data_IF_582611766607
#
_entry.id   IF_582611766607
#
_cell.length_a   1.000
_cell.length_b   1.000
_cell.length_c   1.000
_cell.angle_alpha   90.00
_cell.angle_beta   90.00
_cell.angle_gamma   90.00
#
_symmetry.space_group_name_H-M   'P 1'
#
loop_
_entity.id
_entity.type
_entity.pdbx_description
1 polymer ?
#
# COMPACT_ATOMS: atom_id res chain seq x y z
N UNK A 1 11.44 28.51 -3.23
CA UNK A 1 11.52 27.66 -4.32
C UNK A 1 10.05 27.09 -4.50
N UNK A 2 9.88 27.42 -6.19
CA UNK A 2 8.48 27.18 -6.55
C UNK A 2 7.98 25.44 -6.53
N UNK A 3 8.98 24.88 -5.82
CA UNK A 3 8.93 23.34 -5.91
C UNK A 3 9.32 22.70 -3.97
N UNK A 4 8.27 21.94 -4.05
CA UNK A 4 8.36 21.74 -1.97
C UNK A 4 9.61 20.35 -2.42
N UNK A 5 10.49 20.75 -1.07
CA UNK A 5 11.14 18.99 -0.97
C UNK A 5 10.26 17.95 -0.60
N UNK A 6 9.01 18.21 -0.37
CA UNK A 6 8.23 17.20 0.00
C UNK A 6 7.83 16.49 -1.42
N UNK A 7 8.58 14.97 -2.39
CA UNK A 7 8.67 14.50 -2.65
C UNK A 7 7.26 14.08 -3.46
N UNK A 8 6.31 13.47 -2.08
CA UNK A 8 5.23 12.56 -2.11
C UNK A 8 3.96 13.18 -1.29
N UNK A 9 3.00 13.65 -2.17
CA UNK A 9 1.63 14.36 -1.58
C UNK A 9 0.63 13.13 -0.95
N UNK A 10 0.58 12.52 -2.30
CA UNK A 10 -0.54 11.64 -2.75
C UNK A 10 -0.23 10.41 -3.53
N UNK A 11 -0.86 9.41 -3.28
CA UNK A 11 -0.42 7.94 -4.18
C UNK A 11 -2.10 7.01 -4.04
N UNK A 12 -2.37 6.33 -4.97
CA UNK A 12 -3.07 5.40 -5.38
C UNK A 12 -3.13 4.17 -5.78
N UNK A 13 -3.57 3.09 -5.16
CA UNK A 13 -3.47 1.80 -5.73
C UNK A 13 -4.91 1.23 -6.17
N UNK A 14 -4.76 1.16 -7.41
CA UNK A 14 -5.87 0.62 -8.27
C UNK A 14 -6.34 -0.87 -7.83
N UNK A 15 -7.57 -0.44 -7.32
CA UNK A 15 -8.63 -2.03 -7.04
C UNK A 15 -9.96 -2.18 -8.42
N UNK A 16 -9.58 -3.22 -8.81
CA UNK A 16 -11.26 -3.67 -9.56
C UNK A 16 -12.27 -4.13 -8.74
N UNK A 17 -11.99 -4.79 -7.47
CA UNK A 17 -13.01 -5.15 -6.36
C UNK A 17 -12.37 -4.76 -5.19
N UNK A 18 -12.90 -3.43 -4.62
CA UNK A 18 -12.40 -2.49 -3.62
C UNK A 18 -13.02 -3.14 -1.77
N UNK A 19 -14.14 -3.32 -2.13
CA UNK A 19 -14.33 -4.73 -0.82
C UNK A 19 -13.15 -5.66 -0.73
N UNK A 20 -12.62 -6.36 -1.74
CA UNK A 20 -12.10 -7.54 -1.29
C UNK A 20 -10.54 -6.76 -1.36
N UNK A 21 -10.28 -5.87 -1.85
CA UNK A 21 -9.20 -5.10 -1.31
C UNK A 21 -8.94 -4.39 -0.18
N UNK A 22 -9.79 -3.93 0.41
CA UNK A 22 -9.71 -3.29 1.46
C UNK A 22 -9.69 -4.27 2.74
N UNK A 23 -10.72 -5.60 2.64
CA UNK A 23 -10.47 -6.31 2.99
C UNK A 23 -8.68 -6.95 3.21
N UNK A 24 -8.42 -7.18 2.24
CA UNK A 24 -6.70 -7.39 2.37
C UNK A 24 -5.64 -6.78 3.15
N UNK A 25 -6.26 -5.42 2.89
CA UNK A 25 -5.40 -4.42 3.38
C UNK A 25 -5.49 -4.09 4.60
N UNK A 26 -6.81 -4.50 5.39
CA UNK A 26 -7.33 -4.31 6.68
C UNK A 26 -6.64 -5.47 7.21
N UNK A 27 -6.43 -6.42 6.75
CA UNK A 27 -5.67 -8.16 7.28
C UNK A 27 -4.69 -7.69 7.52
N UNK A 28 -3.93 -7.76 6.67
CA UNK A 28 -2.18 -7.43 6.53
C UNK A 28 -1.67 -6.37 7.67
N UNK A 29 -2.13 -5.29 7.67
CA UNK A 29 -2.34 -3.15 8.06
C UNK A 29 -2.65 -4.14 9.65
N UNK A 30 -3.44 -4.59 9.86
CA UNK A 30 -4.30 -4.79 11.37
C UNK A 30 -4.67 -3.29 11.84
N UNK A 31 -5.76 -2.98 10.79
CA UNK A 31 -6.58 -1.45 10.37
C UNK A 31 -8.34 -2.10 10.25
N UNK A 32 -8.66 -0.72 10.35
CA UNK A 32 -9.87 -0.49 9.35
C UNK A 32 -10.06 0.40 9.14
N UNK A 33 -10.04 0.54 7.85
CA UNK A 33 -10.15 1.31 6.33
C UNK A 33 -11.71 0.90 5.80
N UNK A 34 -12.36 2.49 5.94
CA UNK A 34 -13.22 2.36 5.51
C UNK A 34 -13.80 2.92 4.07
N UNK A 35 -14.79 2.34 3.01
CA UNK A 35 -15.01 2.75 1.89
C UNK A 35 -16.08 3.59 1.74
N UNK A 36 -15.59 4.44 0.95
CA UNK A 36 -16.45 5.99 0.93
C UNK A 36 -16.97 5.93 -0.43
N UNK A 37 -17.52 5.79 -0.92
CA UNK A 37 -18.64 6.21 -2.42
C UNK A 37 -18.57 7.59 -3.08
N UNK A 38 -17.78 8.41 -3.38
CA UNK A 38 -18.35 9.52 -4.79
C UNK A 38 -18.65 9.36 -5.68
N UNK A 39 -20.21 9.13 -5.58
CA UNK A 39 -21.20 9.05 -7.03
C UNK A 39 -20.18 7.87 -7.81
N UNK A 40 -19.97 6.42 -7.53
CA UNK A 40 -19.27 5.55 -8.51
C UNK A 40 -18.19 5.20 -8.17
N UNK A 41 -17.32 6.25 -7.34
CA UNK A 41 -16.12 6.20 -7.23
C UNK A 41 -15.63 5.53 -5.96
N UNK A 42 -15.26 4.56 -5.46
CA UNK A 42 -15.59 4.02 -4.55
C UNK A 42 -14.25 4.56 -4.12
N UNK A 43 -13.77 4.48 -2.62
CA UNK A 43 -11.76 4.90 -2.38
C UNK A 43 -11.83 4.33 -0.53
N UNK A 44 -11.28 4.11 -0.52
CA UNK A 44 -10.50 3.48 0.97
C UNK A 44 -9.45 4.62 1.48
N UNK A 45 -9.04 5.28 2.38
CA UNK A 45 -8.06 6.03 2.81
C UNK A 45 -7.14 5.20 4.04
N UNK A 46 -5.98 5.26 3.33
CA UNK A 46 -4.46 4.93 4.00
C UNK A 46 -4.73 5.76 5.93
N UNK A 47 -5.22 6.97 5.43
CA UNK A 47 -5.12 7.58 6.75
C UNK A 47 -5.80 8.90 6.35
N UNK A 48 -6.58 9.33 7.85
CA UNK A 48 -7.55 10.52 7.72
C UNK A 48 -6.53 11.43 8.25
N UNK A 49 -5.59 11.13 8.84
CA UNK A 49 -4.40 12.49 9.31
C UNK A 49 -3.61 13.32 8.26
N UNK A 50 -3.82 14.36 7.75
CA UNK A 50 -3.80 15.11 6.27
C UNK A 50 -2.44 15.89 6.87
N UNK A 51 -1.60 15.26 8.14
CA UNK A 51 -0.31 16.15 8.14
C UNK A 51 0.50 14.98 7.57
N UNK A 52 0.14 13.33 7.35
CA UNK A 52 1.19 12.94 7.11
C UNK A 52 0.77 12.31 5.35
N UNK A 53 1.25 11.99 4.92
CA UNK A 53 1.79 11.29 3.33
C UNK A 53 0.34 10.52 2.95
N UNK A 54 -0.60 11.13 2.52
CA UNK A 54 -2.12 10.36 2.20
C UNK A 54 -1.84 9.48 1.15
N UNK A 55 -2.74 8.45 1.15
CA UNK A 55 -3.08 7.76 -0.22
C UNK A 55 -4.26 6.65 0.22
N UNK A 56 -4.85 6.41 -0.96
CA UNK A 56 -6.27 5.51 -1.03
C UNK A 56 -5.85 4.24 -1.89
N UNK A 57 -6.84 3.41 -1.42
CA UNK A 57 -7.69 2.49 -2.78
C UNK A 57 -8.52 3.34 -3.51
N UNK A 58 -8.58 2.65 -4.60
CA UNK A 58 -9.36 3.76 -5.69
C UNK A 58 -9.97 2.32 -6.95
N UNK A 59 -11.10 2.33 -7.20
CA UNK A 59 -11.63 1.99 -8.09
C UNK A 59 -12.84 2.58 -8.66
N UNK A 60 -12.55 3.11 -9.95
CA UNK A 60 -13.10 3.37 -10.83
C UNK A 60 -12.65 3.37 -12.61
N UNK A 61 -13.16 3.81 -13.25
CA UNK A 61 -12.94 3.22 -14.84
C UNK A 61 -11.66 3.39 -15.11
N UNK A 62 -10.90 4.43 -14.46
CA UNK A 62 -9.03 4.64 -14.99
C UNK A 62 -8.49 3.66 -14.04
N UNK A 63 -8.92 3.09 -13.08
CA UNK A 63 -8.02 2.43 -11.99
C UNK A 63 -7.38 1.10 -12.51
N UNK A 64 -6.77 1.01 -13.14
CA UNK A 64 -5.96 -0.64 -13.40
C UNK A 64 -4.95 -0.81 -12.97
N UNK A 65 -5.32 -2.18 -12.17
CA UNK A 65 -4.35 -2.57 -11.45
C UNK A 65 -2.93 -3.33 -12.26
N UNK A 66 -1.82 -3.70 -11.75
CA UNK A 66 -0.70 -3.39 -12.60
C UNK A 66 1.04 -3.80 -12.28
N UNK A 67 1.34 -4.92 -12.25
CA UNK A 67 2.90 -4.98 -12.51
C UNK A 67 3.90 -4.52 -12.26
N UNK A 68 4.01 -3.67 -12.77
CA UNK A 68 4.55 -2.76 -13.15
C UNK A 68 4.33 -1.35 -13.38
N UNK A 69 5.46 -0.26 -13.84
CA UNK A 69 5.40 1.02 -13.11
C UNK A 69 6.19 1.22 -12.34
N UNK A 70 5.70 2.69 -11.54
CA UNK A 70 5.69 2.98 -10.15
C UNK A 70 5.06 2.23 -9.21
N UNK A 71 6.26 2.27 -7.59
CA UNK A 71 5.85 0.91 -6.89
C UNK A 71 5.56 1.88 -5.60
N UNK A 72 4.83 1.97 -4.97
CA UNK A 72 4.51 2.64 -3.39
C UNK A 72 5.17 1.94 -2.70
N UNK A 73 6.47 2.49 -1.77
CA UNK A 73 6.77 1.73 -0.32
C UNK A 73 5.46 2.12 0.91
N UNK A 74 4.70 1.13 1.49
CA UNK A 74 4.58 1.29 3.18
C UNK A 74 5.59 1.76 3.62
N UNK A 75 5.18 2.60 4.65
CA UNK A 75 6.06 2.11 5.77
C UNK A 75 5.63 0.89 6.83
N UNK A 76 6.70 -0.16 6.72
CA UNK A 76 6.56 -1.59 7.68
C UNK A 76 6.43 -1.16 9.26
N UNK A 77 7.04 0.06 9.68
CA UNK A 77 6.81 0.32 11.14
C UNK A 77 8.24 0.34 11.46
N UNK A 78 8.45 -0.74 12.45
CA UNK A 78 9.64 -0.85 13.09
C UNK A 78 10.06 -2.23 12.35
N UNK A 79 9.54 -3.12 11.89
CA UNK A 79 9.65 -4.34 11.34
C UNK A 79 8.69 -4.73 10.49
N UNK A 80 8.86 -4.75 8.94
CA UNK A 80 8.14 -5.36 8.39
C UNK A 80 7.62 -6.55 7.64
N UNK A 81 8.50 -7.74 9.07
CA UNK A 81 7.91 -9.17 8.36
C UNK A 81 6.78 -9.07 9.22
N UNK A 82 6.26 -8.54 10.09
CA UNK A 82 5.17 -8.69 10.31
C UNK A 82 3.70 -8.46 9.48
N UNK A 83 3.82 -7.59 8.83
CA UNK A 83 3.17 -7.09 7.62
C UNK A 83 2.89 -8.45 6.82
N UNK A 84 4.84 -8.79 6.13
CA UNK A 84 4.73 -9.76 5.20
C UNK A 84 3.93 -11.51 6.20
N UNK A 85 4.10 -11.16 6.80
CA UNK A 85 4.13 -12.99 7.57
C UNK A 85 2.53 -12.80 7.10
N UNK A 86 1.62 -11.86 6.96
CA UNK A 86 0.17 -12.15 6.99
C UNK A 86 -0.51 -12.14 5.65
N UNK A 87 0.25 -11.89 4.60
CA UNK A 87 0.14 -11.41 3.56
C UNK A 87 -0.55 -12.74 2.29
N UNK A 88 0.25 -13.76 2.52
CA UNK A 88 -0.47 -15.19 1.83
C UNK A 88 -1.50 -15.08 2.85
N UNK A 89 -1.97 -15.34 3.85
CA UNK A 89 -3.52 -15.26 4.66
C UNK A 89 -4.51 -14.89 4.47
N UNK A 90 -3.90 -13.26 3.77
CA UNK A 90 -4.92 -12.36 3.61
C UNK A 90 -5.27 -12.73 1.99
N UNK A 91 -4.62 -13.88 0.84
CA UNK A 91 -5.19 -13.64 -0.66
C UNK A 91 -3.41 -13.08 -1.16
N UNK A 92 -3.17 -12.55 -0.69
CA UNK A 92 -1.71 -11.59 -1.33
C UNK A 92 -0.70 -13.15 -1.83
N UNK A 93 0.34 -12.45 -2.11
CA UNK A 93 1.60 -13.82 -2.44
C UNK A 93 2.99 -12.32 -2.39
N UNK A 94 3.72 -13.05 -1.07
CA UNK A 94 4.95 -12.62 -1.46
C UNK A 94 5.85 -12.80 -2.18
N UNK A 95 6.37 -11.42 -3.06
CA UNK A 95 7.28 -11.51 -4.41
C UNK A 95 8.97 -11.27 -4.14
N UNK A 96 9.11 -10.66 -3.26
CA UNK A 96 10.23 -10.37 -2.19
C UNK A 96 9.98 -10.10 -0.50
N UNK A 97 10.95 -11.17 -0.17
CA UNK A 97 10.75 -11.72 1.62
C UNK A 97 11.37 -10.15 1.75
N UNK A 98 11.50 -10.34 3.44
CA UNK A 98 11.99 -9.16 3.84
C UNK A 98 13.75 -9.09 3.52
N UNK A 99 14.48 -8.31 3.05
CA UNK A 99 16.06 -8.22 2.23
C UNK A 99 16.47 -6.91 2.84
N UNK A 100 17.58 -7.20 3.41
CA UNK A 100 18.64 -5.95 3.82
C UNK A 100 19.05 -4.71 2.63
N UNK A 101 18.55 -3.94 2.43
CA UNK A 101 19.45 -3.10 1.81
C UNK A 101 20.43 -2.62 2.44
N UNK A 102 20.72 -2.09 3.62
CA UNK A 102 22.07 -2.03 4.21
C UNK A 102 21.73 -1.35 5.84
N UNK A 103 23.05 -0.79 6.35
CA UNK A 103 22.88 -0.83 7.81
C UNK A 103 21.82 0.50 7.61
N UNK A 104 22.42 1.48 7.03
CA UNK A 104 21.50 3.30 6.80
C UNK A 104 20.41 2.85 6.12
N UNK A 105 20.13 2.46 5.30
CA UNK A 105 18.76 2.17 4.47
C UNK A 105 18.14 1.18 4.90
N UNK A 106 18.23 0.28 6.25
CA UNK A 106 17.21 -0.58 6.44
C UNK A 106 16.69 -1.66 5.69
N UNK A 107 15.36 -2.32 5.44
CA UNK A 107 14.66 -3.73 4.84
C UNK A 107 13.71 -3.09 4.20
N UNK A 108 13.88 -3.75 2.77
CA UNK A 108 12.50 -3.96 2.43
C UNK A 108 11.96 -5.51 2.16
N UNK A 109 10.82 -5.29 1.45
CA UNK A 109 9.84 -6.29 1.24
C UNK A 109 9.00 -5.95 0.37
N UNK A 110 8.46 -6.70 -0.49
CA UNK A 110 7.22 -6.54 -1.67
C UNK A 110 6.52 -8.11 -1.74
N UNK A 111 5.25 -7.28 -2.11
CA UNK A 111 4.27 -8.51 -2.07
C UNK A 111 3.50 -7.97 -3.54
N UNK A 112 2.65 -8.86 -3.88
CA UNK A 112 1.40 -8.48 -4.58
C UNK A 112 0.47 -8.82 -4.19
N UNK A 113 -0.89 -8.00 -4.47
CA UNK A 113 -2.15 -8.14 -3.69
C UNK A 113 -3.46 -8.62 -4.41
N UNK A 114 -4.43 -8.25 -3.45
CA UNK A 114 -5.67 -9.19 -4.37
C UNK A 114 -5.88 -8.95 -5.55
N UNK A 115 -5.33 -7.29 -5.97
CA UNK A 115 -5.71 -6.86 -7.26
C UNK A 115 -4.93 -6.88 -8.22
N UNK A 116 -3.37 -7.64 -7.95
CA UNK A 116 -2.33 -8.00 -8.81
C UNK A 116 -1.71 -6.70 -8.77
N UNK A 117 -1.46 -5.56 -8.13
CA UNK A 117 -0.13 -4.97 -7.86
C UNK A 117 0.59 -5.10 -6.94
N UNK A 118 1.95 -4.74 -7.43
CA UNK A 118 3.00 -4.87 -7.18
C UNK A 118 3.17 -3.33 -5.96
N UNK A 119 3.62 -4.07 -4.48
CA UNK A 119 3.49 -2.62 -3.31
C UNK A 119 4.69 -3.75 -2.38
N UNK A 120 5.52 -2.54 -2.34
CA UNK A 120 6.82 -2.47 -1.14
C UNK A 120 6.10 -2.41 0.18
N UNK A 121 6.65 -2.64 1.09
CA UNK A 121 7.28 -2.22 2.48
C UNK A 121 8.94 -1.77 2.81
N UNK A 122 8.66 -0.73 3.97
CA UNK A 122 10.00 -0.43 4.11
C UNK A 122 9.92 -0.48 5.46
N UNK A 123 11.19 -1.04 5.97
CA UNK A 123 11.31 -0.44 7.84
C UNK A 123 12.94 -0.49 7.87
N UNK A 124 12.82 0.33 9.31
CA UNK A 124 14.37 0.34 9.95
C UNK A 124 14.92 -1.22 10.02
N UNK A 125 14.10 -1.65 10.37
CA UNK A 125 15.02 -3.56 10.72
C UNK A 125 13.98 -4.10 10.35
#
# INVERSE_FOLDING_TARGET
>A
MPFSDKVLNWFEIPAKDIDRAVKFYNDIFEANFEIIDFQGNKMAFFTDDYTKTGGALVQNEYSVPAQTGTRVYFSGGNDLSGVLSRVTGAGGKVIFDKMKISDEYGYYGVFEDTEGNHVGLHSNS
#
